data_IF_649482578225
#
_entry.id   IF_649482578225
#
_cell.length_a   1.000
_cell.length_b   1.000
_cell.length_c   1.000
_cell.angle_alpha   90.00
_cell.angle_beta   90.00
_cell.angle_gamma   90.00
#
_symmetry.space_group_name_H-M   'P 1'
#
loop_
_entity.id
_entity.type
_entity.pdbx_description
1 polymer ?
#
# COMPACT_ATOMS: atom_id res chain seq x y z
N UNK A 1 0.42 -12.71 8.37
CA UNK A 1 -0.97 -11.90 8.65
C UNK A 1 -0.28 -10.40 9.13
N UNK A 2 -1.16 -9.62 9.60
CA UNK A 2 -0.31 -8.25 9.20
C UNK A 2 -1.15 -6.96 9.93
N UNK A 3 -0.55 -6.20 10.97
CA UNK A 3 -1.07 -4.93 11.59
C UNK A 3 -0.80 -4.41 10.56
N UNK A 4 -2.48 -2.65 10.37
CA UNK A 4 -1.60 -1.78 10.26
C UNK A 4 -1.96 -1.19 10.79
N UNK A 5 -1.23 -0.33 11.06
CA UNK A 5 -1.13 1.32 12.01
C UNK A 5 -0.56 2.81 10.86
N UNK A 6 -1.46 3.69 11.54
CA UNK A 6 -1.38 4.92 10.72
C UNK A 6 -2.08 5.83 11.90
N UNK A 7 -1.66 7.53 11.51
CA UNK A 7 -2.57 7.97 12.02
C UNK A 7 -3.47 9.24 10.65
N UNK A 8 -4.99 9.37 11.42
CA UNK A 8 -5.87 10.10 10.68
C UNK A 8 -6.05 11.45 11.48
N UNK A 9 -6.09 12.36 10.49
CA UNK A 9 -6.05 13.54 10.99
C UNK A 9 -7.16 14.24 9.91
N UNK A 10 -8.10 15.30 10.22
CA UNK A 10 -8.90 15.75 9.35
C UNK A 10 -7.87 17.19 8.80
N UNK A 11 -8.06 18.15 8.25
CA UNK A 11 -7.58 19.07 7.08
C UNK A 11 -7.17 20.07 8.28
N UNK A 12 -8.04 20.23 9.54
CA UNK A 12 -7.21 20.98 10.54
C UNK A 12 -7.01 20.50 11.59
N UNK A 13 -5.89 19.45 11.24
CA UNK A 13 -5.16 18.52 12.21
C UNK A 13 -5.76 18.02 13.46
N UNK A 14 -7.49 18.30 13.43
CA UNK A 14 -8.52 17.98 14.29
C UNK A 14 -8.65 16.64 14.41
N UNK A 15 -9.16 15.61 15.56
CA UNK A 15 -9.24 14.34 15.60
C UNK A 15 -10.89 13.63 15.03
N UNK A 16 -10.17 12.44 14.25
CA UNK A 16 -10.89 11.84 13.07
C UNK A 16 -11.22 10.68 14.16
N UNK A 17 -12.92 11.07 14.81
CA UNK A 17 -13.69 10.13 15.40
C UNK A 17 -14.15 9.08 15.07
N UNK A 18 -14.07 8.43 13.35
CA UNK A 18 -14.66 7.78 12.77
C UNK A 18 -14.32 6.33 12.54
N UNK A 19 -15.04 5.05 12.55
CA UNK A 19 -14.36 3.95 12.23
C UNK A 19 -13.37 3.96 11.22
N UNK A 20 -12.79 2.96 10.85
CA UNK A 20 -12.30 2.55 9.53
C UNK A 20 -12.66 1.11 9.20
N UNK A 21 -13.41 0.97 8.09
CA UNK A 21 -13.96 -0.78 8.17
C UNK A 21 -12.82 -1.76 7.00
N UNK A 22 -12.40 -2.72 7.44
CA UNK A 22 -11.70 -3.48 6.51
C UNK A 22 -12.92 -4.31 5.68
N UNK A 23 -13.29 -4.40 4.27
CA UNK A 23 -13.69 -5.72 4.22
C UNK A 23 -13.13 -6.90 3.02
N UNK A 24 -13.27 -8.11 2.70
CA UNK A 24 -12.62 -9.00 2.03
C UNK A 24 -13.56 -9.60 1.18
N UNK A 25 -13.10 -9.04 -0.47
CA UNK A 25 -14.20 -8.39 -1.49
C UNK A 25 -14.96 -10.65 -2.32
N UNK A 26 -14.39 -11.41 -1.85
CA UNK A 26 -14.79 -12.31 -2.12
C UNK A 26 -13.86 -13.51 -1.00
N UNK A 27 -14.68 -15.01 -1.24
CA UNK A 27 -14.31 -15.73 -0.16
C UNK A 27 -12.90 -16.51 -1.09
N UNK A 28 -11.60 -16.53 -0.08
CA UNK A 28 -10.43 -17.39 -0.30
C UNK A 28 -10.07 -18.46 0.57
N UNK A 29 -9.09 -19.20 0.15
CA UNK A 29 -7.57 -19.44 1.32
C UNK A 29 -6.95 -18.74 2.09
N UNK A 30 -7.13 -19.06 3.46
CA UNK A 30 -6.15 -17.92 4.48
C UNK A 30 -4.79 -17.97 3.91
N UNK A 31 -3.31 -16.82 3.91
CA UNK A 31 -2.85 -16.76 3.46
C UNK A 31 -1.27 -18.48 4.25
N UNK A 32 -2.03 -18.30 5.49
CA UNK A 32 -1.58 -20.02 5.82
C UNK A 32 -1.89 -21.23 5.39
N UNK A 33 -3.02 -21.53 4.48
CA UNK A 33 -3.51 -22.57 3.71
C UNK A 33 -4.07 -23.20 5.04
N UNK A 34 -4.66 -22.43 6.41
CA UNK A 34 -5.18 -23.26 7.09
C UNK A 34 -6.71 -23.28 7.48
N UNK A 35 -7.29 -22.14 6.83
CA UNK A 35 -8.46 -21.51 7.18
C UNK A 35 -9.08 -21.10 5.68
N UNK A 36 -10.66 -20.51 5.95
CA UNK A 36 -11.36 -20.53 4.57
C UNK A 36 -11.36 -18.22 5.27
N UNK A 37 -10.90 -17.74 4.52
CA UNK A 37 -11.23 -16.38 4.76
C UNK A 37 -12.78 -15.74 3.72
N UNK A 38 -13.50 -15.13 4.70
CA UNK A 38 -14.67 -14.82 4.46
C UNK A 38 -15.13 -13.53 3.99
N UNK A 39 -16.17 -12.87 3.62
CA UNK A 39 -15.93 -11.87 3.38
C UNK A 39 -17.06 -10.77 4.42
N UNK A 40 -16.02 -11.35 5.38
CA UNK A 40 -16.45 -10.22 6.59
C UNK A 40 -15.72 -9.46 7.18
N UNK A 41 -16.79 -8.10 7.29
CA UNK A 41 -16.12 -6.84 7.62
C UNK A 41 -15.59 -6.40 9.23
N UNK A 42 -14.01 -5.96 8.88
CA UNK A 42 -13.38 -5.66 10.22
C UNK A 42 -13.71 -3.99 10.49
N UNK A 43 -14.11 -3.61 11.59
CA UNK A 43 -14.57 -2.06 11.61
C UNK A 43 -13.66 -1.78 12.65
N UNK A 44 -12.63 -0.98 12.90
CA UNK A 44 -11.42 -0.34 13.70
C UNK A 44 -11.65 0.71 14.05
N UNK A 45 -11.95 1.54 15.37
CA UNK A 45 -12.05 2.64 16.06
C UNK A 45 -10.85 3.25 15.64
N UNK A 46 -10.82 5.03 14.57
CA UNK A 46 -9.98 5.78 15.60
C UNK A 46 -9.51 6.19 16.69
N UNK A 47 -8.63 6.57 17.13
CA UNK A 47 -8.75 6.63 18.56
C UNK A 47 -8.68 8.52 19.19
N UNK A 48 -9.13 8.91 19.91
CA UNK A 48 -8.95 10.29 19.68
C UNK A 48 -7.85 11.29 18.98
N UNK A 49 -6.77 10.59 19.45
CA UNK A 49 -5.52 10.75 19.35
C UNK A 49 -5.37 10.81 17.60
N UNK A 50 -5.99 10.17 16.93
CA UNK A 50 -6.11 9.93 15.58
C UNK A 50 -5.51 8.62 15.05
N UNK A 51 -5.15 7.98 16.26
CA UNK A 51 -4.54 6.67 15.94
C UNK A 51 -5.35 5.41 15.37
N UNK A 52 -4.90 5.12 14.46
CA UNK A 52 -5.43 3.50 13.82
C UNK A 52 -4.93 2.84 14.28
N UNK A 53 -5.22 1.42 14.71
CA UNK A 53 -4.52 0.03 15.06
C UNK A 53 -5.74 -0.93 14.87
N UNK A 54 -5.15 -1.77 13.65
CA UNK A 54 -5.99 -3.04 13.87
C UNK A 54 -5.06 -4.35 14.22
N UNK A 55 -6.05 -5.38 14.56
CA UNK A 55 -5.78 -6.58 14.65
C UNK A 55 -5.21 -6.97 13.66
N UNK A 56 -4.31 -8.13 13.52
CA UNK A 56 -3.81 -9.13 12.68
C UNK A 56 -5.16 -9.46 11.46
N UNK A 57 -4.40 -8.62 10.41
CA UNK A 57 -5.21 -9.28 9.13
C UNK A 57 -4.71 -10.67 8.32
N UNK A 58 -5.70 -11.02 7.38
CA UNK A 58 -5.00 -12.03 6.62
C UNK A 58 -4.17 -11.74 5.19
N UNK A 59 -3.12 -11.38 4.68
CA UNK A 59 -2.76 -10.99 3.23
C UNK A 59 -3.44 -11.00 2.38
N UNK A 60 -3.43 -10.27 1.57
CA UNK A 60 -4.52 -10.46 -0.10
C UNK A 60 -5.16 -9.23 -0.10
N UNK A 61 -6.07 -9.36 -1.27
CA UNK A 61 -6.82 -8.16 -1.57
C UNK A 61 -7.91 -7.85 -0.47
N UNK A 62 -8.03 -6.87 -0.70
CA UNK A 62 -9.30 -6.16 0.36
C UNK A 62 -9.58 -4.90 -0.02
N UNK A 63 -10.59 -4.18 0.88
CA UNK A 63 -11.05 -2.64 0.13
C UNK A 63 -11.45 -2.70 1.82
N UNK A 64 -10.42 -1.22 2.28
CA UNK A 64 -10.82 -0.28 2.80
C UNK A 64 -11.98 0.89 2.66
N UNK A 65 -12.53 0.82 3.94
CA UNK A 65 -13.31 2.18 3.75
C UNK A 65 -13.03 3.21 5.05
N UNK A 66 -13.36 4.68 4.39
CA UNK A 66 -13.20 5.47 5.63
C UNK A 66 -14.55 6.30 5.22
N UNK A 67 -15.05 7.05 6.08
CA UNK A 67 -16.30 7.68 5.79
C UNK A 67 -16.70 7.10 5.02
N UNK A 68 -17.30 8.10 3.57
CA UNK A 68 -18.19 7.60 2.91
C UNK A 68 -17.63 7.28 0.94
N UNK A 69 -15.99 7.04 1.62
CA UNK A 69 -14.96 6.67 0.37
C UNK A 69 -14.99 4.97 0.66
N UNK A 70 -14.62 4.41 -0.32
CA UNK A 70 -13.92 3.19 -0.76
C UNK A 70 -12.71 3.19 -1.26
N UNK A 71 -11.41 2.07 -0.35
CA UNK A 71 -10.28 2.33 -1.75
C UNK A 71 -10.12 0.71 -1.64
N UNK A 72 -9.36 0.01 -3.16
CA UNK A 72 -9.08 -1.23 -3.40
C UNK A 72 -7.57 -1.11 -2.65
N UNK A 73 -7.29 -2.49 -2.06
CA UNK A 73 -5.59 -2.07 -1.31
C UNK A 73 -5.16 -3.88 -1.67
N UNK A 74 -4.11 -4.24 -1.51
CA UNK A 74 -3.34 -5.40 -1.01
C UNK A 74 -2.94 -5.36 0.07
N UNK A 75 -3.37 -6.31 1.23
CA UNK A 75 -2.39 -6.20 2.35
C UNK A 75 -1.41 -7.37 2.42
N UNK A 76 -0.06 -6.48 2.29
CA UNK A 76 1.04 -7.56 2.57
C UNK A 76 1.06 -8.72 3.32
N UNK A 77 1.72 -9.62 3.54
CA UNK A 77 2.15 -10.05 4.39
C UNK A 77 3.48 -10.01 5.13
N UNK A 78 3.41 -9.29 6.34
CA UNK A 78 4.03 -8.31 6.57
C UNK A 78 4.71 -9.00 8.53
N UNK A 79 5.48 -9.28 9.09
CA UNK A 79 5.70 -9.27 10.62
C UNK A 79 5.74 -7.93 11.37
N UNK A 80 5.59 -6.87 10.55
CA UNK A 80 6.12 -5.75 11.35
C UNK A 80 4.73 -4.78 10.88
N UNK A 81 4.09 -3.73 11.69
CA UNK A 81 2.95 -3.31 11.34
C UNK A 81 3.32 -2.05 9.95
N UNK A 82 2.54 -2.09 9.05
CA UNK A 82 2.27 -1.12 8.13
C UNK A 82 1.92 -0.14 8.08
N UNK A 83 1.92 1.22 7.15
CA UNK A 83 1.01 2.40 7.10
C UNK A 83 -0.02 1.88 5.98
N UNK A 84 -1.21 2.74 6.25
CA UNK A 84 -2.51 2.18 5.62
C UNK A 84 -2.05 3.44 4.24
N UNK A 85 -1.60 4.76 4.43
CA UNK A 85 -1.93 5.63 3.16
C UNK A 85 -0.99 4.98 2.08
N UNK A 86 0.55 4.41 1.93
CA UNK A 86 0.86 3.71 0.66
C UNK A 86 -0.01 2.40 0.38
N UNK A 87 -0.53 2.11 1.03
CA UNK A 87 -1.63 0.90 0.34
C UNK A 87 -3.03 1.27 -0.25
N UNK A 88 -3.73 2.33 0.02
CA UNK A 88 -4.71 3.57 -0.74
C UNK A 88 -4.10 3.99 -1.99
N UNK A 89 -2.70 4.62 -1.83
CA UNK A 89 -1.83 5.23 -2.65
C UNK A 89 -1.74 4.04 -3.77
N UNK A 90 -1.33 2.80 -3.47
CA UNK A 90 -1.22 1.56 -4.66
C UNK A 90 -2.23 1.05 -5.58
N UNK A 91 -2.99 1.31 -4.55
CA UNK A 91 -4.72 0.95 -5.14
C UNK A 91 -5.77 2.08 -5.77
N UNK A 92 -5.54 3.15 -5.78
CA UNK A 92 -5.64 4.16 -6.44
C UNK A 92 -6.02 3.68 -8.20
N UNK A 93 -6.54 4.70 -8.91
CA UNK A 93 -6.75 4.14 -10.60
C UNK A 93 -5.45 5.24 -11.15
N UNK A 94 -4.72 4.53 -12.48
CA UNK A 94 -3.95 5.09 -12.83
C UNK A 94 -4.58 6.78 -13.40
N UNK A 95 -3.31 7.78 -13.23
CA UNK A 95 -3.75 8.99 -13.64
C UNK A 95 -4.17 8.58 -15.24
N UNK A 96 -4.64 9.33 -15.94
CA UNK A 96 -5.11 8.78 -17.51
C UNK A 96 -3.91 9.02 -18.27
N UNK A 97 -3.92 7.95 -19.21
CA UNK A 97 -1.86 8.08 -19.87
C UNK A 97 -2.33 9.27 -20.90
N UNK A 98 -1.40 10.28 -19.73
CA UNK A 98 -0.62 11.25 -20.65
C UNK A 98 0.25 10.63 -22.03
N UNK A 99 0.22 11.27 -23.05
CA UNK A 99 0.94 10.61 -24.13
C UNK A 99 2.13 10.71 -24.19
N UNK A 100 2.95 11.41 -22.81
CA UNK A 100 4.08 11.37 -22.82
C UNK A 100 4.82 10.91 -21.33
N UNK A 101 4.25 10.42 -20.66
CA UNK A 101 4.40 9.54 -19.46
C UNK A 101 3.81 8.73 -18.76
N UNK A 102 4.46 7.78 -18.52
CA UNK A 102 3.29 6.68 -18.20
C UNK A 102 4.16 6.24 -16.58
N UNK A 103 3.78 6.01 -15.47
CA UNK A 103 3.58 6.25 -14.11
C UNK A 103 3.90 4.68 -13.13
N UNK A 104 4.57 4.91 -12.20
CA UNK A 104 4.92 3.56 -11.30
C UNK A 104 4.29 3.82 -10.19
N UNK A 105 3.48 3.05 -9.46
CA UNK A 105 3.02 3.35 -8.07
C UNK A 105 3.99 2.22 -6.99
N UNK A 106 4.19 2.61 -6.01
CA UNK A 106 5.24 1.68 -5.53
C UNK A 106 4.10 1.13 -4.47
N UNK A 107 4.18 -0.26 -4.35
CA UNK A 107 3.50 -1.09 -3.86
C UNK A 107 4.06 -1.50 -2.07
N UNK A 108 4.65 -0.65 -1.97
CA UNK A 108 5.62 -0.97 -0.70
C UNK A 108 7.32 -2.30 -0.34
N UNK A 109 7.04 -2.57 -1.65
CA UNK A 109 8.53 -3.61 -1.82
C UNK A 109 9.38 -2.73 -2.25
N UNK A 110 9.48 -1.14 -2.39
CA UNK A 110 10.87 -0.89 -3.29
C UNK A 110 10.97 0.53 -2.07
N UNK A 111 11.94 0.50 -1.66
CA UNK A 111 12.85 1.36 -0.65
C UNK A 111 13.59 2.75 -1.50
N UNK A 112 13.67 2.47 -2.41
CA UNK A 112 14.43 3.75 -3.15
C UNK A 112 14.30 3.74 -4.69
N UNK A 113 14.18 4.53 -5.54
CA UNK A 113 14.45 4.61 -7.02
C UNK A 113 16.05 5.87 -6.97
N UNK A 114 16.90 5.00 -7.70
CA UNK A 114 17.75 5.65 -8.53
C UNK A 114 17.95 5.48 -10.00
N UNK A 115 19.13 6.61 -10.10
CA UNK A 115 19.26 6.59 -12.31
C UNK A 115 20.45 6.54 -11.53
N UNK A 116 21.07 5.71 -12.78
CA UNK A 116 22.39 5.19 -12.81
C UNK A 116 22.98 4.93 -14.15
N UNK A 117 24.59 5.29 -14.21
CA UNK A 117 24.47 4.76 -15.39
C UNK A 117 25.06 3.18 -16.33
N UNK A 118 25.16 2.69 -17.22
CA UNK A 118 25.18 1.53 -16.86
C UNK A 118 26.19 0.92 -16.76
N UNK A 119 27.37 1.22 -17.07
CA UNK A 119 28.74 0.73 -16.22
C UNK A 119 28.90 1.20 -14.64
N UNK A 120 28.28 1.85 -14.19
CA UNK A 120 27.33 1.81 -12.79
C UNK A 120 26.77 0.56 -12.37
N UNK A 121 25.50 0.76 -13.08
CA UNK A 121 24.54 -0.61 -12.76
C UNK A 121 25.64 -2.15 -13.16
N UNK A 122 26.69 -2.25 -14.19
CA UNK A 122 26.76 -3.22 -14.09
C UNK A 122 28.29 -3.70 -13.00
N UNK A 123 28.47 -2.54 -12.53
CA UNK A 123 29.73 -2.52 -11.35
C UNK A 123 29.68 -2.48 -9.98
N UNK A 124 28.30 -2.00 -9.71
CA UNK A 124 27.51 -1.98 -8.55
C UNK A 124 27.19 -3.08 -7.46
N UNK A 125 27.00 -3.01 -6.66
CA UNK A 125 26.76 -4.12 -5.38
C UNK A 125 25.11 -3.78 -5.59
N UNK A 126 24.14 -4.03 -5.83
CA UNK A 126 22.87 -4.47 -6.38
C UNK A 126 21.95 -4.67 -4.59
N UNK A 127 21.34 -3.37 -4.51
CA UNK A 127 20.27 -3.53 -3.08
C UNK A 127 18.96 -4.11 -3.96
N UNK A 128 18.50 -4.79 -3.34
CA UNK A 128 16.96 -5.54 -3.68
C UNK A 128 16.23 -4.87 -3.36
N UNK A 129 16.17 -3.94 -2.33
CA UNK A 129 15.21 -3.08 -2.15
C UNK A 129 14.69 -1.43 -3.18
N UNK A 130 15.82 -1.81 -4.24
CA UNK A 130 16.50 0.00 -5.03
C UNK A 130 15.74 -0.74 -6.21
N UNK A 131 14.75 0.14 -6.84
CA UNK A 131 14.87 0.43 -8.60
C UNK A 131 15.97 1.15 -9.22
N UNK A 132 16.87 0.44 -9.80
CA UNK A 132 17.38 1.32 -10.86
C UNK A 132 17.06 1.50 -11.93
N UNK A 133 16.91 3.07 -12.80
CA UNK A 133 17.15 3.10 -13.57
C UNK A 133 18.13 3.65 -14.82
N UNK A 134 18.09 3.18 -15.52
CA UNK A 134 19.43 2.88 -16.35
C UNK A 134 19.38 4.50 -17.46
N UNK A 135 20.12 5.02 -17.41
CA UNK A 135 20.11 6.41 -17.98
C UNK A 135 20.66 6.56 -19.18
N UNK A 136 20.65 5.31 -19.96
CA UNK A 136 21.16 5.80 -21.22
C UNK A 136 20.87 5.07 -22.51
N UNK A 137 20.34 6.15 -23.33
CA UNK A 137 19.94 6.07 -24.66
C UNK A 137 18.33 6.23 -25.30
N UNK A 138 17.21 6.22 -24.64
CA UNK A 138 16.15 6.45 -25.12
C UNK A 138 15.10 7.08 -24.62
N UNK A 139 15.23 8.46 -24.00
CA UNK A 139 14.81 9.41 -23.92
C UNK A 139 14.65 10.63 -24.85
N UNK A 140 14.42 10.14 -25.98
CA UNK A 140 14.89 11.49 -26.85
C UNK A 140 12.90 11.70 -26.97
N UNK A 141 12.79 13.82 -26.79
CA UNK A 141 11.94 13.98 -25.94
C UNK A 141 10.92 13.92 -27.73
#
# INVERSE_FOLDING_TARGET
MTIIQDRIEDIAGAEFAQAVTFTIPRIRESASGAAIVTEQKHRFQVTDGGDLVTSNLDPGPATVRIGLNSYQITIPDSSSPIRLWPLIDAGMPAPPPSEQYQFVRNGGGLVRAQAVDLDEYESMMWDPGTLYIIKDAQVTE
#
